data_IF_727110842959
#
_entry.id   IF_727110842959
#
_cell.length_a   1.000
_cell.length_b   1.000
_cell.length_c   1.000
_cell.angle_alpha   90.00
_cell.angle_beta   90.00
_cell.angle_gamma   90.00
#
_symmetry.space_group_name_H-M   'P 1'
#
loop_
_entity.id
_entity.type
_entity.pdbx_description
1 polymer ?
#
# COMPACT_ATOMS: atom_id res chain seq x y z
N UNK A 1 -3.33 -25.22 25.77
CA UNK A 1 -2.62 -26.56 25.24
C UNK A 1 -2.11 -25.88 24.09
N UNK A 2 -2.36 -25.29 22.78
CA UNK A 2 -1.68 -25.21 21.81
C UNK A 2 -1.29 -22.96 22.04
N UNK A 3 -1.76 -22.47 22.64
CA UNK A 3 -1.95 -21.00 22.76
C UNK A 3 -2.42 -20.41 21.47
N UNK A 4 -3.19 -20.77 20.66
CA UNK A 4 -3.61 -20.70 19.39
C UNK A 4 -5.25 -19.88 19.70
N UNK A 5 -5.43 -18.78 19.52
CA UNK A 5 -6.33 -17.79 19.47
C UNK A 5 -7.39 -18.55 18.89
N UNK A 6 -8.66 -18.91 19.61
CA UNK A 6 -10.10 -19.68 19.07
C UNK A 6 -11.20 -18.42 19.00
N UNK A 7 -10.91 -17.34 19.94
CA UNK A 7 -12.25 -16.65 19.77
C UNK A 7 -11.40 -15.39 20.07
N UNK A 8 -12.22 -13.90 19.77
CA UNK A 8 -11.65 -12.72 20.34
C UNK A 8 -13.14 -11.85 19.85
N UNK A 9 -13.93 -10.77 20.94
CA UNK A 9 -14.24 -10.30 21.54
C UNK A 9 -13.89 -8.78 20.61
N UNK A 10 -14.16 -8.03 20.18
CA UNK A 10 -14.29 -6.92 20.20
C UNK A 10 -15.06 -5.63 20.80
N UNK A 11 -14.63 -4.42 21.19
CA UNK A 11 -15.80 -3.50 21.72
C UNK A 11 -16.73 -3.03 21.24
N UNK A 12 -16.81 -3.02 19.71
CA UNK A 12 -18.14 -2.95 18.74
C UNK A 12 -19.25 -3.78 18.87
N UNK A 13 -18.31 -4.81 19.54
CA UNK A 13 -19.63 -6.16 19.74
C UNK A 13 -19.72 -7.45 18.54
N UNK A 14 -18.07 -6.99 17.80
CA UNK A 14 -17.99 -7.73 16.83
C UNK A 14 -16.96 -9.04 17.34
N UNK A 15 -17.11 -10.50 16.56
CA UNK A 15 -16.75 -11.76 17.43
C UNK A 15 -16.10 -12.02 16.69
N UNK A 16 -14.81 -12.78 16.55
CA UNK A 16 -14.40 -13.59 15.41
C UNK A 16 -13.85 -15.17 16.00
N UNK A 17 -13.76 -16.00 15.55
CA UNK A 17 -13.59 -17.55 15.64
C UNK A 17 -12.70 -17.94 15.17
N UNK A 18 -12.41 -18.77 15.48
CA UNK A 18 -10.73 -19.31 14.95
C UNK A 18 -11.35 -20.95 14.92
N UNK A 19 -11.49 -21.91 13.99
CA UNK A 19 -11.08 -23.50 13.98
C UNK A 19 -9.62 -23.67 13.60
N UNK A 20 -9.15 -24.76 14.09
CA UNK A 20 -8.05 -25.03 12.81
C UNK A 20 -7.99 -26.82 13.46
N UNK A 21 -7.69 -27.34 11.88
CA UNK A 21 -6.98 -28.59 12.01
C UNK A 21 -6.38 -29.16 13.16
N UNK A 22 -6.99 -30.09 13.42
CA UNK A 22 -6.73 -31.01 14.93
C UNK A 22 -4.99 -31.35 14.72
N UNK A 23 -4.72 -31.99 13.66
CA UNK A 23 -3.63 -32.72 13.32
C UNK A 23 -2.50 -31.70 13.14
N UNK A 24 -2.69 -30.92 12.05
CA UNK A 24 -1.47 -30.07 11.65
C UNK A 24 -1.68 -28.66 12.16
N UNK A 25 -3.34 -28.29 12.81
CA UNK A 25 -2.67 -27.08 13.54
C UNK A 25 -2.98 -25.90 12.70
N UNK A 26 -3.47 -25.69 11.10
CA UNK A 26 -3.85 -25.00 10.53
C UNK A 26 -4.87 -24.20 10.55
N UNK A 27 -5.27 -23.01 10.64
CA UNK A 27 -6.89 -22.35 10.41
C UNK A 27 -7.33 -23.04 9.26
N UNK A 28 -8.07 -23.76 9.62
CA UNK A 28 -9.35 -24.06 8.75
C UNK A 28 -10.53 -23.31 8.69
N UNK A 29 -11.17 -22.18 9.45
CA UNK A 29 -11.88 -21.48 9.48
C UNK A 29 -11.87 -20.35 10.27
N UNK A 30 -11.60 -19.02 9.68
CA UNK A 30 -12.24 -17.65 10.24
C UNK A 30 -13.43 -17.43 10.12
N UNK A 31 -14.05 -17.04 11.25
CA UNK A 31 -15.64 -16.74 10.85
C UNK A 31 -15.65 -14.88 11.63
N UNK A 32 -16.72 -14.06 11.43
CA UNK A 32 -16.76 -12.87 12.39
C UNK A 32 -17.87 -12.60 12.09
N UNK A 33 -18.66 -13.20 13.48
CA UNK A 33 -20.04 -12.02 13.40
C UNK A 33 -20.43 -10.72 13.68
N UNK A 34 -21.05 -10.09 13.57
CA UNK A 34 -21.21 -8.21 13.77
C UNK A 34 -22.92 -8.79 14.66
N UNK A 35 -23.55 -7.29 14.52
CA UNK A 35 -24.63 -7.09 15.46
C UNK A 35 -25.58 -7.72 13.62
N UNK A 36 -25.11 -7.44 12.77
CA UNK A 36 -26.14 -7.73 11.74
C UNK A 36 -26.09 -9.13 11.35
N UNK A 37 -25.18 -9.83 11.52
CA UNK A 37 -24.69 -11.72 11.67
C UNK A 37 -23.35 -11.50 11.19
N UNK A 38 -23.44 -12.80 10.44
CA UNK A 38 -21.97 -13.54 9.98
C UNK A 38 -21.67 -12.54 8.54
N UNK A 39 -20.48 -11.80 8.61
CA UNK A 39 -20.38 -10.49 7.91
C UNK A 39 -18.78 -11.37 7.15
N UNK A 40 -17.99 -12.51 7.70
CA UNK A 40 -17.29 -13.11 6.87
C UNK A 40 -16.96 -14.62 7.37
N UNK A 41 -16.69 -15.85 6.38
CA UNK A 41 -16.49 -16.65 6.99
C UNK A 41 -15.75 -17.63 6.05
N UNK A 42 -14.41 -17.61 6.14
CA UNK A 42 -13.37 -18.14 5.30
C UNK A 42 -13.25 -19.11 5.51
N UNK A 43 -13.22 -20.26 4.83
CA UNK A 43 -12.54 -21.63 4.71
C UNK A 43 -11.27 -21.68 4.04
N UNK A 44 -10.69 -22.21 4.78
CA UNK A 44 -9.21 -22.47 4.32
C UNK A 44 -8.79 -23.62 3.95
N UNK A 45 -7.97 -24.19 2.73
CA UNK A 45 -7.56 -25.38 2.29
C UNK A 45 -6.27 -25.15 1.83
N UNK A 46 -5.73 -26.45 2.16
CA UNK A 46 -3.74 -26.02 2.06
C UNK A 46 -3.60 -27.96 1.58
N UNK A 47 -2.21 -27.76 1.10
CA UNK A 47 -1.76 -28.92 -0.09
C UNK A 47 -0.99 -29.63 1.26
N UNK A 48 -0.18 -30.49 1.29
CA UNK A 48 0.45 -31.50 2.33
C UNK A 48 1.58 -30.54 3.19
N UNK A 49 2.24 -29.74 2.21
CA UNK A 49 3.18 -29.00 2.87
C UNK A 49 2.63 -27.57 3.28
N UNK A 50 1.31 -27.52 3.47
CA UNK A 50 0.63 -26.50 4.06
C UNK A 50 1.04 -24.97 2.97
N UNK A 51 0.87 -25.34 1.69
CA UNK A 51 0.39 -23.84 0.86
C UNK A 51 -0.86 -23.84 0.73
N UNK A 52 -1.43 -22.37 0.98
CA UNK A 52 -2.62 -22.33 0.97
C UNK A 52 -3.08 -22.70 -0.49
N UNK A 53 -4.02 -23.50 -0.71
CA UNK A 53 -4.98 -24.02 -2.15
C UNK A 53 -5.86 -23.33 -2.26
N UNK A 54 -6.72 -22.57 -1.35
CA UNK A 54 -7.97 -21.47 -1.73
C UNK A 54 -8.72 -21.32 -0.28
N UNK A 55 -9.42 -20.38 -0.44
CA UNK A 55 -10.02 -19.46 0.89
C UNK A 55 -11.45 -18.91 0.19
N UNK A 56 -12.61 -19.46 0.71
CA UNK A 56 -14.01 -19.38 0.35
C UNK A 56 -14.36 -18.79 1.71
N UNK A 57 -15.06 -17.54 1.12
CA UNK A 57 -16.07 -16.62 2.31
C UNK A 57 -17.34 -17.14 1.94
N UNK A 58 -17.79 -18.16 2.90
CA UNK A 58 -18.93 -18.87 3.09
C UNK A 58 -20.31 -17.67 3.77
N UNK A 59 -19.74 -16.36 3.70
CA UNK A 59 -21.10 -15.53 4.43
C UNK A 59 -22.46 -15.76 3.45
N UNK A 60 -23.29 -15.51 4.27
CA UNK A 60 -24.83 -15.47 3.84
C UNK A 60 -24.12 -13.93 3.03
N UNK A 61 -24.63 -13.52 1.38
CA UNK A 61 -25.21 -12.39 1.01
C UNK A 61 -25.84 -11.63 1.93
N UNK A 62 -25.38 -10.51 1.96
CA UNK A 62 -26.45 -9.03 2.65
C UNK A 62 -27.26 -8.45 1.90
N UNK A 63 -28.18 -7.89 2.81
CA UNK A 63 -29.58 -7.18 2.17
C UNK A 63 -29.23 -6.63 0.95
N UNK A 64 -29.70 -6.56 0.38
CA UNK A 64 -29.74 -5.67 -0.89
C UNK A 64 -29.65 -4.28 -1.24
N UNK A 65 -28.79 -4.13 -1.72
CA UNK A 65 -28.17 -2.68 -1.55
C UNK A 65 -26.97 -2.26 -0.62
N UNK A 66 -26.64 -3.08 0.54
CA UNK A 66 -25.54 -3.37 1.46
C UNK A 66 -23.76 -3.78 0.74
N UNK A 67 -23.46 -3.50 1.20
CA UNK A 67 -21.45 -3.72 0.56
C UNK A 67 -21.84 -4.92 1.17
N UNK A 68 -20.89 -6.34 0.67
CA UNK A 68 -20.39 -7.64 0.86
C UNK A 68 -20.61 -8.49 -0.05
N UNK A 69 -20.55 -9.83 0.12
CA UNK A 69 -20.66 -10.97 -0.87
C UNK A 69 -19.55 -12.27 -1.00
N UNK A 70 -20.03 -13.22 -1.37
CA UNK A 70 -19.43 -14.19 -1.30
C UNK A 70 -18.40 -14.32 -2.21
N UNK A 71 -16.77 -14.83 -1.30
CA UNK A 71 -15.82 -14.65 -2.29
C UNK A 71 -15.23 -16.21 -2.64
N UNK A 72 -14.28 -16.27 -3.29
CA UNK A 72 -13.78 -17.55 -3.45
C UNK A 72 -12.46 -17.61 -4.15
N UNK A 73 -11.16 -18.17 -3.82
CA UNK A 73 -9.82 -17.80 -4.15
C UNK A 73 -9.49 -19.42 -4.45
N UNK A 74 -9.01 -19.90 -5.42
CA UNK A 74 -7.93 -21.11 -5.58
C UNK A 74 -6.54 -20.63 -6.56
N UNK A 75 -5.67 -20.88 -5.52
CA UNK A 75 -4.20 -21.05 -5.72
C UNK A 75 -3.68 -22.26 -6.52
N UNK A 76 -2.44 -21.96 -7.00
CA UNK A 76 -1.27 -23.29 -7.52
C UNK A 76 -0.26 -22.90 -7.59
N UNK A 77 0.66 -23.76 -7.36
CA UNK A 77 1.86 -23.74 -7.27
C UNK A 77 2.53 -24.69 -8.08
N UNK A 78 3.99 -24.00 -8.69
CA UNK A 78 4.84 -24.64 -9.45
C UNK A 78 5.53 -25.66 -8.03
N UNK A 79 6.79 -26.31 -8.55
CA UNK A 79 7.18 -27.23 -7.38
C UNK A 79 8.49 -26.93 -6.64
N UNK A 80 8.81 -25.37 -6.96
CA UNK A 80 9.27 -24.59 -5.79
C UNK A 80 8.54 -23.52 -4.66
N UNK A 81 7.40 -23.98 -4.85
CA UNK A 81 6.01 -23.25 -3.90
C UNK A 81 6.46 -22.29 -4.03
N UNK A 82 6.26 -21.74 -5.30
CA UNK A 82 6.04 -20.45 -6.06
C UNK A 82 5.28 -20.33 -6.88
N UNK A 83 3.84 -19.12 -6.27
CA UNK A 83 2.13 -19.11 -7.26
C UNK A 83 2.73 -19.23 -8.35
N UNK A 84 2.04 -20.29 -8.95
CA UNK A 84 2.36 -20.18 -10.35
C UNK A 84 0.76 -19.52 -11.08
N UNK A 85 0.07 -19.39 -10.43
CA UNK A 85 -1.82 -19.62 -11.04
C UNK A 85 -2.40 -18.87 -9.53
N UNK A 86 -3.77 -17.93 -10.09
CA UNK A 86 -4.42 -17.33 -8.93
C UNK A 86 -6.11 -17.75 -9.72
N UNK A 87 -7.03 -17.72 -9.36
CA UNK A 87 -8.31 -16.94 -9.23
C UNK A 87 -9.12 -16.85 -8.39
N UNK A 88 -9.79 -16.02 -8.96
CA UNK A 88 -11.04 -15.39 -7.58
C UNK A 88 -12.26 -15.22 -8.30
N UNK A 89 -13.39 -15.44 -7.28
CA UNK A 89 -14.71 -14.68 -8.07
C UNK A 89 -15.25 -14.27 -6.88
N UNK A 90 -16.40 -13.70 -6.80
CA UNK A 90 -16.65 -12.84 -6.67
C UNK A 90 -18.31 -12.93 -6.83
N UNK A 91 -19.24 -13.15 -5.53
CA UNK A 91 -20.93 -13.03 -5.72
C UNK A 91 -21.13 -12.07 -4.84
N UNK A 92 -22.06 -11.09 -4.85
CA UNK A 92 -22.66 -9.89 -4.12
C UNK A 92 -24.39 -10.02 -4.49
N UNK A 93 -25.33 -8.91 -4.04
CA UNK A 93 -26.78 -8.93 -3.95
C UNK A 93 -26.36 -8.40 -5.43
N UNK A 94 -27.78 -8.38 -5.81
CA UNK A 94 -28.46 -7.32 -7.41
C UNK A 94 -27.67 -8.29 -8.24
N UNK A 95 -27.48 -9.43 -8.19
CA UNK A 95 -26.71 -9.96 -9.58
C UNK A 95 -25.18 -8.75 -9.71
N UNK A 96 -25.16 -8.70 -8.47
CA UNK A 96 -23.02 -8.68 -9.17
C UNK A 96 -22.14 -9.81 -8.99
N UNK A 97 -21.09 -9.42 -9.97
CA UNK A 97 -20.60 -10.42 -9.73
C UNK A 97 -18.75 -10.41 -10.25
N UNK A 98 -18.05 -11.00 -9.82
CA UNK A 98 -16.99 -10.53 -10.66
C UNK A 98 -16.41 -11.97 -10.44
N UNK A 99 -14.81 -11.73 -11.59
CA UNK A 99 -13.66 -12.81 -11.22
C UNK A 99 -12.53 -12.19 -12.01
N UNK A 100 -11.09 -12.82 -11.49
CA UNK A 100 -10.02 -12.80 -11.83
C UNK A 100 -9.00 -14.01 -12.37
N UNK A 101 -8.49 -14.33 -13.49
CA UNK A 101 -7.21 -15.17 -13.60
C UNK A 101 -6.21 -14.37 -12.96
N UNK A 102 -5.02 -14.88 -12.93
CA UNK A 102 -3.31 -14.10 -12.40
C UNK A 102 -2.50 -15.61 -12.79
N UNK A 103 -1.52 -15.50 -13.80
CA UNK A 103 -0.38 -16.06 -13.65
C UNK A 103 0.77 -15.12 -14.00
N UNK A 104 1.88 -16.24 -12.88
CA UNK A 104 3.05 -15.84 -12.91
C UNK A 104 4.23 -16.47 -13.61
N UNK A 105 5.04 -16.00 -13.90
CA UNK A 105 6.36 -16.36 -14.26
C UNK A 105 7.82 -16.29 -13.99
N UNK A 106 8.41 -16.62 -13.14
CA UNK A 106 9.94 -16.78 -12.71
C UNK A 106 10.82 -17.32 -13.24
N UNK A 107 12.32 -16.99 -13.52
CA UNK A 107 13.31 -17.73 -14.08
C UNK A 107 14.29 -18.70 -12.34
N UNK A 108 15.18 -19.47 -13.14
CA UNK A 108 16.15 -19.52 -11.91
C UNK A 108 16.51 -19.15 -10.72
N UNK A 109 16.57 -17.89 -11.11
CA UNK A 109 17.20 -16.83 -9.38
C UNK A 109 15.92 -16.22 -9.08
N UNK A 110 14.88 -16.88 -9.32
CA UNK A 110 13.51 -17.05 -8.55
C UNK A 110 12.25 -15.39 -8.14
N UNK A 111 13.42 -14.80 -9.73
CA UNK A 111 13.01 -13.17 -9.72
C UNK A 111 11.71 -13.83 -11.02
N UNK A 112 10.56 -12.72 -10.61
CA UNK A 112 9.30 -12.93 -11.23
C UNK A 112 10.09 -12.30 -12.63
N UNK A 113 9.47 -12.57 -13.71
CA UNK A 113 9.55 -12.43 -15.34
C UNK A 113 8.50 -11.82 -15.97
N UNK A 114 7.38 -12.82 -15.60
CA UNK A 114 5.97 -12.13 -15.96
C UNK A 114 4.91 -12.53 -14.69
N UNK A 115 4.07 -11.22 -15.30
CA UNK A 115 2.71 -10.99 -14.35
C UNK A 115 1.48 -10.97 -14.89
N UNK A 116 0.61 -11.56 -15.27
CA UNK A 116 -0.47 -11.36 -16.38
C UNK A 116 -1.81 -11.54 -15.44
N UNK A 117 -2.79 -10.70 -15.52
CA UNK A 117 -4.02 -10.37 -14.55
C UNK A 117 -5.01 -10.00 -15.83
N UNK A 118 -5.97 -11.10 -15.89
CA UNK A 118 -7.25 -10.16 -16.00
C UNK A 118 -8.51 -10.68 -15.24
N UNK A 119 -9.35 -9.50 -15.38
CA UNK A 119 -10.46 -9.30 -14.51
C UNK A 119 -12.17 -8.97 -15.24
N UNK A 120 -13.17 -9.84 -15.31
CA UNK A 120 -14.42 -9.39 -15.74
C UNK A 120 -15.18 -9.16 -14.25
N UNK A 121 -15.72 -7.85 -14.26
CA UNK A 121 -17.09 -7.55 -13.62
C UNK A 121 -18.05 -7.19 -14.01
N UNK A 122 -19.49 -7.85 -13.59
CA UNK A 122 -20.79 -7.51 -14.38
C UNK A 122 -21.64 -6.72 -13.15
N UNK A 123 -22.15 -6.19 -13.11
CA UNK A 123 -23.24 -5.04 -12.06
C UNK A 123 -22.50 -4.33 -11.15
N UNK A 124 -20.86 -4.77 -11.08
CA UNK A 124 -20.27 -3.94 -9.64
C UNK A 124 -20.32 -2.34 -9.30
N UNK A 125 -20.27 -2.16 -10.84
CA UNK A 125 -19.37 0.08 -10.41
C UNK A 125 -20.30 0.23 -11.37
N UNK A 126 -21.06 -0.08 -12.45
CA UNK A 126 -22.33 0.01 -13.39
C UNK A 126 -23.16 -0.85 -13.73
N UNK A 127 -23.92 -0.85 -14.17
CA UNK A 127 -25.38 -1.90 -15.09
C UNK A 127 -24.29 -2.12 -16.46
N UNK A 128 -23.61 -3.10 -16.16
CA UNK A 128 -22.83 -3.53 -17.60
C UNK A 128 -21.93 -4.70 -17.05
N UNK A 129 -21.12 -4.88 -17.96
CA UNK A 129 -20.05 -6.02 -17.76
C UNK A 129 -17.92 -4.54 -17.51
N UNK A 130 -17.12 -4.47 -17.06
CA UNK A 130 -16.53 -4.39 -17.16
C UNK A 130 -15.23 -5.27 -17.19
N UNK A 131 -14.26 -5.26 -18.48
CA UNK A 131 -13.17 -5.96 -17.93
C UNK A 131 -11.66 -5.34 -17.94
N UNK A 132 -10.48 -5.34 -17.19
CA UNK A 132 -9.75 -4.78 -16.81
C UNK A 132 -8.49 -6.14 -16.76
N UNK A 133 -7.31 -5.42 -17.00
CA UNK A 133 -6.03 -6.50 -16.59
C UNK A 133 -4.86 -5.67 -17.08
N UNK A 134 -4.03 -6.76 -17.07
CA UNK A 134 -2.42 -6.02 -17.93
C UNK A 134 -1.24 -7.32 -17.55
N UNK A 135 -0.45 -7.36 -18.71
CA UNK A 135 0.63 -8.42 -18.59
C UNK A 135 1.73 -7.15 -18.59
N UNK A 136 2.65 -7.71 -16.97
CA UNK A 136 3.69 -7.07 -16.83
C UNK A 136 4.66 -7.92 -17.33
N UNK A 137 6.07 -7.82 -17.79
CA UNK A 137 7.24 -8.48 -18.44
C UNK A 137 8.45 -7.56 -17.19
N UNK A 138 9.04 -8.75 -16.43
CA UNK A 138 10.11 -7.78 -15.97
C UNK A 138 11.68 -8.46 -16.27
N UNK A 139 12.14 -7.11 -16.31
CA UNK A 139 13.85 -7.47 -16.64
C UNK A 139 14.58 -7.01 -15.45
N UNK A 140 15.70 -7.46 -15.38
CA UNK A 140 16.98 -7.06 -14.11
C UNK A 140 17.77 -6.32 -14.85
N UNK A 141 18.67 -5.97 -14.17
CA UNK A 141 20.10 -5.68 -14.45
C UNK A 141 21.09 -7.63 -14.46
N UNK A 142 21.98 -6.92 -15.77
CA UNK A 142 22.57 -8.30 -16.20
C UNK A 142 24.00 -7.93 -15.24
N UNK A 143 24.23 -7.01 -14.91
CA UNK A 143 25.88 -6.70 -14.27
C UNK A 143 25.93 -7.56 -12.84
N UNK A 144 27.28 -7.59 -12.56
CA UNK A 144 27.79 -8.08 -11.04
C UNK A 144 26.81 -7.37 -10.28
N UNK A 145 26.54 -8.01 -9.11
CA UNK A 145 25.82 -7.13 -7.97
C UNK A 145 24.38 -6.41 -8.16
N UNK A 146 24.23 -6.34 -9.73
CA UNK A 146 22.77 -5.44 -10.12
C UNK A 146 21.97 -7.14 -10.89
N UNK A 147 21.54 -7.94 -10.55
CA UNK A 147 20.85 -9.11 -10.86
C UNK A 147 19.73 -9.14 -10.14
N UNK A 148 19.35 -8.63 -9.13
CA UNK A 148 18.07 -8.01 -8.09
C UNK A 148 17.69 -6.89 -8.21
N UNK A 149 18.30 -6.35 -9.01
CA UNK A 149 17.77 -4.56 -9.34
C UNK A 149 17.02 -4.71 -11.09
N UNK A 150 15.32 -4.27 -10.54
CA UNK A 150 14.80 -3.89 -11.60
C UNK A 150 15.53 -3.26 -12.84
N UNK A 151 15.37 -3.72 -14.29
CA UNK A 151 16.16 -2.07 -15.06
C UNK A 151 14.51 -2.03 -16.01
N UNK A 152 13.58 -2.87 -16.47
CA UNK A 152 12.53 -2.53 -16.97
C UNK A 152 11.66 -2.92 -16.43
N UNK A 153 9.74 -2.71 -16.47
CA UNK A 153 8.77 -3.37 -16.66
C UNK A 153 8.38 -2.67 -17.40
N UNK A 154 8.07 -3.97 -18.45
CA UNK A 154 7.08 -3.54 -19.84
C UNK A 154 5.49 -4.00 -18.84
N UNK A 155 4.32 -2.82 -19.19
CA UNK A 155 3.03 -2.70 -18.75
C UNK A 155 2.03 -2.54 -19.56
N UNK A 156 1.82 -3.74 -20.56
CA UNK A 156 -0.08 -4.09 -21.55
C UNK A 156 -0.70 -3.64 -20.69
N UNK A 157 -1.40 -3.00 -20.18
CA UNK A 157 -2.73 -2.64 -19.39
C UNK A 157 -3.96 -1.71 -20.25
N UNK A 158 -4.91 -2.82 -19.80
CA UNK A 158 -6.38 -2.02 -20.30
C UNK A 158 -7.64 -2.00 -19.28
N UNK A 159 -8.24 -1.09 -19.57
CA UNK A 159 -9.82 -1.40 -18.99
C UNK A 159 -10.93 -0.96 -19.88
N UNK A 160 -11.75 -1.41 -20.37
CA UNK A 160 -12.94 -1.56 -21.30
C UNK A 160 -14.20 -2.43 -20.78
N UNK A 161 -15.12 -1.62 -21.67
CA UNK A 161 -16.46 -2.45 -21.31
C UNK A 161 -16.64 -3.20 -22.31
N UNK A 162 -16.08 -3.15 -23.56
CA UNK A 162 -16.34 -4.42 -24.28
C UNK A 162 -15.31 -5.42 -24.49
N UNK A 163 -15.04 -6.59 -25.15
CA UNK A 163 -13.80 -7.72 -25.60
C UNK A 163 -12.78 -7.06 -25.05
N UNK A 164 -11.82 -7.23 -24.45
CA UNK A 164 -10.49 -6.64 -24.73
C UNK A 164 -10.20 -7.10 -25.90
N UNK A 165 -9.23 -5.95 -26.90
CA UNK A 165 -8.46 -6.44 -27.97
C UNK A 165 -6.96 -5.75 -27.68
N UNK A 166 -6.15 -5.84 -28.89
CA UNK A 166 -4.67 -4.79 -29.04
C UNK A 166 -4.65 -3.78 -29.07
N UNK A 167 -6.03 -3.31 -29.37
CA UNK A 167 -6.56 -1.60 -29.89
C UNK A 167 -7.44 -1.24 -27.77
N UNK A 168 -7.44 -1.52 -27.06
CA UNK A 168 -7.49 -1.33 -25.88
C UNK A 168 -6.64 -1.26 -24.68
N UNK A 169 -5.56 -1.32 -25.27
CA UNK A 169 -4.23 -1.25 -24.71
C UNK A 169 -3.27 -0.15 -24.82
N UNK A 170 -2.66 -0.04 -23.19
CA UNK A 170 -2.40 1.58 -23.21
C UNK A 170 -0.68 0.43 -22.67
N UNK A 171 0.34 1.27 -23.39
CA UNK A 171 1.84 0.47 -23.21
C UNK A 171 2.96 1.17 -22.44
N UNK A 172 3.05 1.01 -21.55
CA UNK A 172 3.77 1.95 -20.65
C UNK A 172 5.43 1.14 -20.42
N UNK A 173 6.37 1.89 -20.14
CA UNK A 173 7.35 1.36 -20.04
C UNK A 173 8.00 2.03 -18.98
N UNK A 174 8.07 1.05 -17.52
CA UNK A 174 8.78 1.61 -16.32
C UNK A 174 10.43 1.33 -15.70
N UNK A 175 11.32 2.23 -15.90
CA UNK A 175 12.46 2.26 -16.16
C UNK A 175 12.91 2.48 -14.44
N UNK A 176 13.37 1.77 -13.78
CA UNK A 176 13.94 2.10 -12.72
C UNK A 176 15.42 2.66 -12.38
N UNK A 177 16.38 3.34 -12.02
CA UNK A 177 17.58 3.93 -11.53
C UNK A 177 17.72 3.85 -9.92
N UNK A 178 18.95 3.22 -9.91
CA UNK A 178 19.42 3.42 -8.08
C UNK A 178 20.79 3.35 -8.08
N UNK A 179 21.09 4.50 -6.51
CA UNK A 179 21.95 4.97 -5.92
C UNK A 179 23.54 3.81 -6.10
N UNK A 180 24.09 4.06 -5.74
CA UNK A 180 25.95 3.32 -5.52
C UNK A 180 25.24 1.90 -4.70
N UNK A 181 24.43 2.35 -3.55
CA UNK A 181 24.29 1.45 -2.36
C UNK A 181 22.85 0.78 -2.37
N UNK A 182 22.39 0.92 -4.32
CA UNK A 182 21.21 0.06 -4.12
C UNK A 182 19.73 0.71 -3.83
N UNK A 183 19.80 1.45 -3.39
CA UNK A 183 18.28 1.98 -3.21
C UNK A 183 17.74 2.80 -4.36
N UNK A 184 16.62 2.42 -4.91
CA UNK A 184 16.03 3.10 -5.91
C UNK A 184 15.46 4.60 -5.71
N UNK A 185 16.03 5.50 -6.46
CA UNK A 185 15.97 6.94 -6.68
C UNK A 185 15.08 7.20 -7.47
N UNK A 186 15.11 6.62 -8.64
CA UNK A 186 13.86 7.18 -9.63
C UNK A 186 13.42 6.59 -10.48
N UNK A 187 12.16 6.13 -10.61
CA UNK A 187 11.04 5.53 -11.93
C UNK A 187 10.75 6.58 -12.97
N UNK A 188 11.10 6.24 -14.16
CA UNK A 188 10.68 6.55 -15.32
C UNK A 188 9.51 6.00 -16.15
N UNK A 189 8.17 6.72 -16.29
CA UNK A 189 7.15 5.72 -16.88
C UNK A 189 6.69 6.12 -18.39
N UNK A 190 7.43 5.44 -19.43
CA UNK A 190 7.41 6.13 -20.83
C UNK A 190 5.57 5.20 -20.95
N UNK A 191 4.92 6.24 -22.32
CA UNK A 191 3.89 5.56 -22.74
C UNK A 191 3.55 5.77 -23.93
N UNK A 192 3.18 4.83 -24.73
CA UNK A 192 3.07 4.74 -25.96
C UNK A 192 1.53 5.65 -26.48
N UNK A 193 1.36 6.37 -26.78
CA UNK A 193 0.06 6.49 -27.16
C UNK A 193 -0.57 5.99 -27.84
N UNK A 194 -2.03 6.35 -28.77
CA UNK A 194 -3.19 5.36 -29.57
C UNK A 194 -2.61 5.80 -31.25
N UNK A 195 -2.09 6.76 -31.12
CA UNK A 195 -1.31 7.23 -32.58
C UNK A 195 0.10 6.57 -32.77
N UNK A 196 0.55 5.86 -31.70
CA UNK A 196 1.84 4.93 -31.66
C UNK A 196 3.03 5.89 -31.47
N UNK A 197 2.73 7.40 -30.90
CA UNK A 197 3.87 8.21 -30.29
C UNK A 197 4.34 7.94 -29.00
N UNK A 198 5.42 8.09 -28.73
CA UNK A 198 5.74 7.46 -27.45
C UNK A 198 6.13 9.15 -26.53
N UNK A 199 5.26 8.78 -25.44
CA UNK A 199 5.70 10.23 -24.60
C UNK A 199 6.60 9.22 -23.70
N UNK A 200 8.19 9.86 -23.62
CA UNK A 200 9.08 9.11 -22.67
C UNK A 200 9.25 9.67 -21.32
N UNK A 201 8.69 10.31 -20.87
CA UNK A 201 7.93 10.79 -19.17
C UNK A 201 6.61 10.66 -19.06
N UNK A 202 6.31 10.11 -19.37
CA UNK A 202 4.35 9.81 -18.97
C UNK A 202 4.29 10.23 -17.70
N UNK A 203 5.05 9.49 -16.46
CA UNK A 203 5.21 10.13 -15.18
C UNK A 203 6.42 9.50 -14.78
N UNK A 204 6.40 10.48 -13.44
CA UNK A 204 8.04 10.32 -12.80
C UNK A 204 7.65 9.71 -11.26
N UNK A 205 8.75 9.22 -10.53
CA UNK A 205 9.00 8.98 -9.18
C UNK A 205 10.32 9.42 -8.69
N UNK A 206 10.23 9.66 -7.26
CA UNK A 206 12.15 10.54 -7.48
C UNK A 206 11.66 10.28 -5.65
N UNK A 207 13.18 9.56 -5.11
CA UNK A 207 13.43 8.89 -4.08
C UNK A 207 14.95 10.02 -3.28
N UNK A 208 14.44 10.09 -2.07
CA UNK A 208 16.06 10.86 -1.64
C UNK A 208 15.88 9.69 -0.42
N UNK A 209 16.86 9.37 -0.13
CA UNK A 209 17.64 8.37 1.11
C UNK A 209 18.91 9.05 2.08
N UNK A 210 18.86 9.01 3.07
CA UNK A 210 20.11 8.62 4.22
C UNK A 210 21.12 8.18 4.08
N UNK A 211 22.08 8.39 4.89
CA UNK A 211 23.37 7.61 4.95
C UNK A 211 23.19 6.57 6.11
N UNK A 212 22.35 6.13 6.09
CA UNK A 212 22.20 4.98 6.92
C UNK A 212 20.25 3.78 5.59
N UNK A 213 20.73 4.83 4.65
CA UNK A 213 20.00 3.82 3.88
C UNK A 213 18.28 4.20 4.04
N UNK A 214 17.78 4.99 4.85
CA UNK A 214 16.62 4.99 5.32
C UNK A 214 15.95 6.42 4.36
N UNK A 215 14.49 5.97 3.47
CA UNK A 215 13.52 6.65 2.79
C UNK A 215 12.84 8.32 3.81
N UNK A 216 14.01 9.20 3.01
CA UNK A 216 14.17 10.83 3.63
C UNK A 216 13.00 11.18 3.24
N UNK A 217 12.82 11.27 1.67
CA UNK A 217 11.80 12.02 0.75
C UNK A 217 11.23 10.86 -0.59
N UNK A 218 9.76 11.65 -0.98
CA UNK A 218 9.51 10.76 -1.59
C UNK A 218 8.86 11.81 -2.85
N UNK A 219 8.88 12.20 -4.00
CA UNK A 219 8.04 12.88 -4.79
C UNK A 219 7.47 11.64 -5.89
N UNK A 220 6.28 11.52 -5.58
CA UNK A 220 4.78 10.28 -6.51
C UNK A 220 4.50 11.30 -7.42
N UNK A 221 4.86 11.39 -9.25
CA UNK A 221 4.24 12.12 -9.68
C UNK A 221 3.73 13.97 -9.34
N UNK A 222 4.20 14.71 -8.51
CA UNK A 222 3.88 16.11 -7.95
C UNK A 222 3.38 15.62 -6.45
N UNK A 223 3.29 14.77 -5.71
CA UNK A 223 2.84 13.97 -4.74
C UNK A 223 4.27 13.75 -3.59
N UNK A 224 4.52 14.62 -3.37
CA UNK A 224 5.78 14.79 -2.27
C UNK A 224 5.16 14.52 -0.77
N UNK A 225 6.06 13.70 -0.10
CA UNK A 225 6.03 13.54 1.12
C UNK A 225 7.08 13.05 1.77
N UNK A 226 7.97 13.91 3.23
CA UNK A 226 9.13 13.24 4.00
C UNK A 226 8.62 12.59 5.43
N UNK A 227 9.91 11.98 5.71
CA UNK A 227 9.77 11.24 6.55
C UNK A 227 11.34 11.23 7.57
N UNK A 228 10.61 11.19 8.87
CA UNK A 228 11.92 11.41 9.86
C UNK A 228 11.63 10.01 10.85
N UNK A 229 12.92 9.45 11.47
CA UNK A 229 13.37 8.20 12.03
C UNK A 229 13.50 8.58 13.43
N UNK A 230 13.31 8.05 14.40
CA UNK A 230 14.50 7.76 15.87
C UNK A 230 15.72 7.32 15.70
N UNK A 231 16.15 6.99 16.61
CA UNK A 231 17.76 6.74 16.88
C UNK A 231 17.48 5.03 16.36
N UNK A 232 16.29 4.53 17.00
CA UNK A 232 16.39 2.74 16.78
C UNK A 232 15.87 2.38 14.71
N UNK A 233 15.21 3.60 13.74
CA UNK A 233 14.89 3.53 12.84
C UNK A 233 13.40 3.72 13.09
N UNK A 234 12.79 3.76 13.90
CA UNK A 234 11.29 3.92 13.66
C UNK A 234 10.86 5.15 13.10
N UNK A 235 9.93 5.21 11.97
CA UNK A 235 9.73 6.23 11.80
C UNK A 235 8.98 7.37 12.97
N UNK A 236 9.10 8.45 12.97
CA UNK A 236 8.15 9.04 14.00
C UNK A 236 7.08 10.22 13.15
N UNK A 237 7.42 10.67 12.20
CA UNK A 237 7.16 11.76 11.23
C UNK A 237 6.85 11.30 9.64
N UNK A 238 5.62 11.61 9.54
CA UNK A 238 5.46 11.87 8.04
C UNK A 238 4.47 12.39 7.60
N UNK A 239 5.26 13.77 6.54
CA UNK A 239 4.66 14.94 6.02
C UNK A 239 4.37 14.48 4.65
N UNK A 240 3.49 15.52 4.02
CA UNK A 240 2.90 15.29 2.74
C UNK A 240 2.30 16.45 2.24
N UNK A 241 2.37 16.59 0.77
CA UNK A 241 1.62 17.43 -0.01
C UNK A 241 1.78 17.32 -1.16
N UNK A 242 1.06 18.24 -2.50
CA UNK A 242 0.86 18.30 -3.31
C UNK A 242 1.55 19.83 -3.98
N UNK A 243 2.63 19.26 -5.54
CA UNK A 243 3.76 19.87 -5.78
C UNK A 243 2.42 20.54 -6.98
N UNK A 244 2.17 21.90 -6.96
CA UNK A 244 1.97 22.59 -8.70
C UNK A 244 3.02 23.25 -9.29
N UNK A 245 3.29 22.78 -10.05
CA UNK A 245 4.45 22.95 -11.41
C UNK A 245 3.62 23.88 -12.97
N UNK A 246 4.13 25.26 -12.98
CA UNK A 246 3.93 25.91 -14.33
C UNK A 246 4.62 25.45 -15.37
N UNK A 247 4.39 25.16 -16.39
CA UNK A 247 5.66 25.05 -17.22
C UNK A 247 5.01 25.89 -18.89
N UNK A 248 5.84 26.41 -18.91
CA UNK A 248 6.24 27.27 -20.55
C UNK A 248 6.82 26.46 -21.37
N UNK A 249 6.50 26.25 -22.53
CA UNK A 249 6.72 25.38 -23.82
C UNK A 249 8.35 24.67 -23.19
N UNK A 250 7.72 23.40 -22.32
CA UNK A 250 8.15 22.23 -21.97
C UNK A 250 9.73 22.88 -20.89
N UNK A 251 9.47 23.80 -20.41
CA UNK A 251 10.48 24.38 -19.51
C UNK A 251 9.67 24.87 -18.35
N UNK A 252 10.42 24.79 -16.94
CA UNK A 252 9.98 24.36 -15.91
C UNK A 252 10.03 26.72 -15.61
N UNK A 253 8.52 26.64 -15.12
CA UNK A 253 8.51 28.20 -15.34
C UNK A 253 8.01 28.69 -13.84
N UNK A 254 7.74 28.11 -12.75
CA UNK A 254 7.25 28.39 -11.24
C UNK A 254 6.75 27.31 -10.96
N UNK A 255 6.03 27.52 -9.15
CA UNK A 255 5.77 26.86 -9.13
C UNK A 255 5.36 27.28 -7.46
N UNK A 256 4.69 25.76 -6.70
CA UNK A 256 4.57 26.06 -5.24
C UNK A 256 4.20 24.27 -4.88
N UNK A 257 5.08 24.03 -3.97
CA UNK A 257 5.15 22.62 -3.13
C UNK A 257 4.38 23.19 -1.83
N UNK A 258 3.13 22.63 -1.38
CA UNK A 258 2.36 22.51 0.12
C UNK A 258 3.34 21.17 0.76
N UNK A 259 2.64 21.20 2.22
CA UNK A 259 3.23 20.68 3.12
C UNK A 259 2.72 21.06 4.36
N UNK A 260 1.48 21.01 4.09
CA UNK A 260 0.18 21.20 5.15
C UNK A 260 0.05 19.51 6.13
N UNK A 261 0.58 18.84 5.36
CA UNK A 261 -0.53 17.38 6.10
C UNK A 261 0.77 16.94 6.51
N UNK A 262 0.64 16.04 7.93
CA UNK A 262 1.58 15.62 8.61
C UNK A 262 0.85 14.58 9.65
N UNK A 263 1.48 13.36 10.21
CA UNK A 263 1.36 12.15 11.12
C UNK A 263 2.20 12.19 11.99
N UNK A 264 2.04 12.13 12.92
CA UNK A 264 2.79 11.99 14.11
C UNK A 264 2.95 10.69 14.80
N UNK A 265 3.56 9.93 15.07
CA UNK A 265 4.09 8.44 15.53
C UNK A 265 4.29 8.41 16.78
N UNK A 266 3.92 9.09 17.75
CA UNK A 266 4.03 9.60 19.34
C UNK A 266 4.18 7.68 19.61
N UNK A 267 3.40 6.79 19.84
CA UNK A 267 4.00 5.43 20.06
C UNK A 267 2.89 4.54 18.92
N UNK A 268 3.36 3.15 19.35
CA UNK A 268 2.13 2.33 18.53
C UNK A 268 0.84 2.46 19.41
N UNK A 269 0.65 3.15 20.25
CA UNK A 269 -0.56 3.61 20.70
C UNK A 269 -1.36 4.61 20.22
N UNK A 270 -0.48 5.92 20.05
CA UNK A 270 -0.94 6.77 19.41
C UNK A 270 -0.37 7.54 18.14
N UNK A 271 -1.15 7.92 17.11
CA UNK A 271 -1.08 8.65 16.49
C UNK A 271 -1.69 10.00 16.24
N UNK A 272 -1.13 11.22 15.87
CA UNK A 272 -1.45 12.46 15.86
C UNK A 272 -1.38 12.92 14.69
N UNK A 273 -2.14 14.19 14.29
CA UNK A 273 -1.69 14.78 12.96
C UNK A 273 -2.32 16.13 12.81
N UNK A 274 -2.71 16.90 11.84
CA UNK A 274 -3.01 17.86 11.30
C UNK A 274 -4.49 18.55 12.13
N UNK A 275 -4.48 19.68 12.73
CA UNK A 275 -5.48 20.42 13.33
C UNK A 275 -5.81 19.67 14.80
N UNK A 276 -4.85 18.68 15.39
CA UNK A 276 -4.76 18.01 16.57
C UNK A 276 -5.87 17.21 16.56
N UNK A 277 -6.42 16.36 15.42
CA UNK A 277 -6.76 15.12 15.30
C UNK A 277 -5.83 13.92 15.49
N UNK A 278 -6.00 13.04 16.73
CA UNK A 278 -5.91 12.04 17.19
C UNK A 278 -6.37 10.34 16.95
N UNK A 279 -5.50 9.17 16.71
CA UNK A 279 -5.93 8.24 16.77
C UNK A 279 -5.39 7.06 18.34
N UNK A 280 -6.32 7.19 19.23
CA UNK A 280 -5.39 5.98 19.96
C UNK A 280 -5.68 4.32 20.08
N UNK A 281 -5.06 3.82 20.14
CA UNK A 281 -5.02 2.13 19.36
C UNK A 281 -4.41 0.99 20.92
N UNK A 282 -5.36 0.43 21.10
CA UNK A 282 -5.16 -0.48 22.24
C UNK A 282 -5.22 -2.32 21.70
N UNK A 283 -4.07 -2.77 22.22
CA UNK A 283 -3.65 -3.61 21.16
C UNK A 283 -3.87 -5.08 23.01
N UNK A 284 -4.02 -6.38 22.55
CA UNK A 284 -3.44 -7.69 22.53
C UNK A 284 -2.13 -8.37 22.37
N UNK A 285 -1.23 -7.88 22.91
CA UNK A 285 -0.14 -8.52 22.25
C UNK A 285 0.65 -7.75 20.83
N UNK A 286 0.63 -8.28 19.81
CA UNK A 286 0.39 -7.68 18.63
C UNK A 286 -0.29 -7.40 17.75
N UNK A 287 -1.91 -7.29 18.51
CA UNK A 287 -3.10 -7.77 17.54
C UNK A 287 -3.78 -6.41 17.92
N UNK A 288 -3.94 -5.54 17.45
CA UNK A 288 -5.07 -3.98 17.59
C UNK A 288 -6.27 -4.30 17.68
N UNK A 289 -6.99 -3.76 18.62
CA UNK A 289 -8.68 -4.31 19.26
C UNK A 289 -9.38 -3.65 19.27
N UNK A 290 -8.82 -1.95 19.47
CA UNK A 290 -9.85 -0.88 19.58
C UNK A 290 -8.57 0.34 18.78
N UNK A 291 -9.57 0.88 18.21
CA UNK A 291 -8.92 2.21 17.69
C UNK A 291 -10.07 3.18 17.98
N UNK A 292 -9.41 4.36 18.72
CA UNK A 292 -10.68 5.75 19.12
C UNK A 292 -10.14 6.60 17.93
N UNK A 293 -10.73 7.51 17.58
CA UNK A 293 -10.40 8.65 17.19
C UNK A 293 -11.01 9.80 18.37
N UNK A 294 -10.03 11.24 18.08
CA UNK A 294 -10.32 11.76 19.34
C UNK A 294 -9.58 13.22 18.73
N UNK A 295 -10.11 14.33 19.07
CA UNK A 295 -8.72 15.87 18.88
C UNK A 295 -8.28 15.86 20.25
N UNK A 296 -7.38 16.58 19.98
CA UNK A 296 -6.70 16.80 21.44
C UNK A 296 -7.30 18.39 21.83
N UNK A 297 -8.46 19.36 21.61
CA UNK A 297 -9.58 19.75 21.73
C UNK A 297 -10.70 19.17 22.85
N UNK A 298 -10.72 18.10 22.78
CA UNK A 298 -11.41 16.90 23.55
C UNK A 298 -10.93 16.49 24.83
N UNK A 299 -9.34 16.22 24.56
CA UNK A 299 -8.78 15.94 25.77
C UNK A 299 -8.58 15.75 27.29
N UNK A 300 -9.47 17.19 27.45
CA UNK A 300 -9.05 18.36 28.94
C UNK A 300 -8.68 19.06 28.86
N UNK A 301 -7.62 18.98 29.91
CA UNK A 301 -6.12 20.21 30.32
C UNK A 301 -5.27 19.70 28.42
N UNK A 302 -5.08 20.82 27.71
CA UNK A 302 -4.76 20.68 26.51
C UNK A 302 -2.71 20.23 26.51
N UNK A 303 -2.78 19.31 26.23
CA UNK A 303 -1.20 18.95 26.36
C UNK A 303 -0.24 19.61 25.10
N UNK A 304 -0.77 20.43 24.46
CA UNK A 304 0.10 21.54 24.43
C UNK A 304 0.51 22.60 25.20
N UNK A 305 0.08 22.63 26.38
CA UNK A 305 0.11 23.99 27.03
C UNK A 305 1.30 23.97 27.96
N UNK A 306 2.62 23.18 27.67
CA UNK A 306 4.12 23.45 27.82
C UNK A 306 4.71 23.59 26.34
N UNK A 307 4.68 25.30 26.12
CA UNK A 307 5.28 25.48 24.86
C UNK A 307 6.31 25.28 24.22
N UNK A 308 7.37 23.88 25.50
CA UNK A 308 8.42 23.69 25.81
C UNK A 308 8.74 22.91 26.73
N UNK A 309 8.38 21.69 26.93
CA UNK A 309 8.03 21.00 27.93
C UNK A 309 9.61 20.30 27.43
N UNK A 310 10.56 20.69 28.68
CA UNK A 310 11.89 19.56 28.66
C UNK A 310 12.60 20.64 27.89
N UNK A 311 12.51 22.64 27.87
CA UNK A 311 13.40 23.51 27.67
C UNK A 311 14.65 23.40 28.56
N UNK A 312 14.79 22.70 29.65
CA UNK A 312 15.82 23.12 30.42
C UNK A 312 15.81 21.10 30.74
N UNK A 313 16.05 20.30 30.51
CA UNK A 313 16.49 18.95 31.04
C UNK A 313 18.20 18.86 31.08
N UNK A 314 18.90 18.36 32.22
CA UNK A 314 20.25 18.09 32.71
C UNK A 314 21.08 18.97 32.37
N UNK A 315 21.31 20.34 31.80
CA UNK A 315 22.02 21.27 31.06
C UNK A 315 21.74 21.50 29.55
N UNK A 316 21.00 21.31 29.35
CA UNK A 316 20.19 21.36 27.94
C UNK A 316 19.40 22.06 27.74
N UNK A 317 20.10 23.13 27.18
CA UNK A 317 19.01 23.91 26.52
C UNK A 317 18.14 23.97 25.19
N UNK A 318 16.64 23.77 24.59
CA UNK A 318 16.77 23.43 23.41
C UNK A 318 16.12 24.46 22.67
N UNK A 319 16.82 24.72 21.57
CA UNK A 319 16.27 26.47 20.78
C UNK A 319 15.20 25.53 19.78
N UNK A 320 13.88 25.29 20.38
CA UNK A 320 12.78 24.61 19.30
C UNK A 320 12.89 25.75 18.05
N UNK A 321 12.98 26.95 17.85
CA UNK A 321 12.64 28.04 16.58
C UNK A 321 13.78 27.40 15.89
N UNK A 322 15.26 27.34 16.39
CA UNK A 322 16.02 27.10 15.35
C UNK A 322 15.94 25.62 15.21
N UNK A 323 15.53 24.81 15.90
CA UNK A 323 15.14 23.47 15.36
C UNK A 323 14.00 23.51 14.50
N UNK A 324 12.98 24.27 14.84
CA UNK A 324 12.14 24.15 13.90
C UNK A 324 12.49 24.90 12.41
N UNK A 325 13.27 25.77 12.47
CA UNK A 325 13.58 26.85 10.96
C UNK A 325 14.80 25.61 10.35
N UNK A 326 15.92 24.90 11.03
CA UNK A 326 16.30 23.57 10.04
C UNK A 326 15.19 22.53 10.16
N UNK A 327 14.72 22.18 10.86
CA UNK A 327 13.33 20.98 9.87
C UNK A 327 13.21 21.44 8.92
N UNK A 328 12.53 22.97 8.52
CA UNK A 328 12.26 23.34 7.70
C UNK A 328 12.98 23.18 6.20
N UNK A 329 14.49 24.09 6.69
CA UNK A 329 15.73 23.91 5.69
C UNK A 329 15.60 22.46 4.96
N UNK A 330 15.50 21.05 5.80
CA UNK A 330 15.40 20.11 5.84
C UNK A 330 14.33 19.27 4.42
N UNK A 331 13.35 19.68 4.94
CA UNK A 331 12.17 19.69 3.68
C UNK A 331 12.91 20.22 2.59
N UNK A 332 13.40 22.04 2.01
CA UNK A 332 13.34 22.42 1.36
C UNK A 332 14.43 21.83 0.54
N UNK A 333 15.55 20.82 1.34
CA UNK A 333 16.60 20.08 0.95
C UNK A 333 16.24 19.27 0.03
N UNK A 334 15.55 17.99 0.68
CA UNK A 334 14.55 16.97 0.02
C UNK A 334 13.67 17.59 -1.54
N UNK A 335 13.54 19.20 -1.22
CA UNK A 335 12.37 19.73 -2.36
C UNK A 335 13.56 19.81 -3.73
N UNK A 336 14.86 20.45 -3.39
CA UNK A 336 15.85 20.73 -3.78
C UNK A 336 16.43 19.76 -5.12
N UNK A 337 16.55 18.30 -4.07
CA UNK A 337 16.58 17.13 -4.99
C UNK A 337 15.70 16.48 -6.14
N UNK A 338 14.49 16.98 -6.29
CA UNK A 338 13.44 16.91 -6.85
C UNK A 338 13.29 17.34 -8.02
N UNK A 339 14.06 18.69 -7.82
CA UNK A 339 13.71 20.19 -8.57
C UNK A 339 12.67 20.95 -8.25
N UNK A 340 12.07 20.50 -6.90
CA UNK A 340 10.93 21.54 -7.04
C UNK A 340 11.31 22.42 -5.75
N UNK A 341 10.28 23.71 -6.27
CA UNK A 341 9.94 25.05 -5.58
C UNK A 341 10.28 24.93 -4.04
#
# INVERSE_FOLDING_TARGET
KFEQRTYLKYCNGAETFYAYDPARRRLQNLMVNAKAGTIMDNAYSYDAVSNVLGIKNNAPLPQSGKAGGQMSHSYTYDPLYRLASATGTYKGTDNKAASYTLSMGYDNMHRITSKKQHLTQSNVQFNGTLNAGYELAYTYGSSEGKKFQLDNVRDINYRTEETPTDSTNINNGHKYTYDANGNLVYINTSRVKKDGKEDEKATEQKYRWDEENRLLAANENGFVSNYWYDADGERTVKTSGENEAIYVNSEFSGGNTGTARFSLYVSPYLVAGQGGKYTKHIYIGSQRIVSKLGDLASYGADPRRIPYAGNEADGLTINYKDKYNQQLQSIKDNYKTFDLP
#
